data_IF_533163199995
#
_entry.id   IF_533163199995
#
_cell.length_a   1.000
_cell.length_b   1.000
_cell.length_c   1.000
_cell.angle_alpha   90.00
_cell.angle_beta   90.00
_cell.angle_gamma   90.00
#
_symmetry.space_group_name_H-M   'P 1'
#
loop_
_entity.id
_entity.type
_entity.pdbx_description
1 polymer ?
#
# COMPACT_ATOMS: atom_id res chain seq x y z
N UNK A 1 -13.21 -5.44 12.52
CA UNK A 1 -12.11 -5.40 13.19
C UNK A 1 -11.40 -4.61 14.36
N UNK A 2 -10.73 -4.88 14.86
CA UNK A 2 -10.43 -4.24 15.91
C UNK A 2 -8.48 -3.59 15.93
N UNK A 3 -8.42 -2.67 15.39
CA UNK A 3 -6.86 -2.04 14.84
C UNK A 3 -6.71 -1.20 14.63
N UNK A 4 -5.42 -0.54 14.45
CA UNK A 4 -5.27 1.06 13.85
C UNK A 4 -4.34 1.49 12.54
N UNK A 5 -4.30 0.22 12.56
CA UNK A 5 -3.59 0.12 11.43
C UNK A 5 -4.19 -1.61 10.07
N UNK A 6 -4.58 -1.52 8.90
CA UNK A 6 -4.85 -2.63 8.17
C UNK A 6 -4.11 -2.50 7.12
N UNK A 7 -3.35 -3.73 7.07
CA UNK A 7 -2.66 -4.24 5.65
C UNK A 7 -3.10 -5.29 4.88
N UNK A 8 -3.38 -5.12 3.73
CA UNK A 8 -4.22 -5.27 2.38
C UNK A 8 -3.36 -5.57 1.04
N UNK A 9 -2.69 -6.63 0.34
CA UNK A 9 -2.25 -7.11 -0.59
C UNK A 9 -3.22 -6.91 -2.02
N UNK A 10 -3.10 -6.07 -2.90
CA UNK A 10 -3.62 -6.17 -3.92
C UNK A 10 -2.39 -6.78 -5.01
N UNK A 11 -2.45 -7.67 -5.08
CA UNK A 11 -1.42 -8.90 -6.21
C UNK A 11 -2.41 -8.88 -7.59
N UNK A 12 -2.22 -7.57 -8.11
CA UNK A 12 -2.96 -7.54 -9.85
C UNK A 12 -1.59 -6.14 -10.19
N UNK A 13 -1.55 -7.09 -11.79
CA UNK A 13 -0.63 -6.32 -12.12
C UNK A 13 -1.33 -6.52 -14.22
N UNK A 14 -2.57 -6.38 -14.01
CA UNK A 14 -3.09 -6.59 -15.27
C UNK A 14 -3.14 -5.42 -15.95
N UNK A 15 -2.97 -4.35 -15.68
CA UNK A 15 -3.03 -3.24 -16.59
C UNK A 15 -1.57 -2.70 -16.98
N UNK A 16 -0.33 -3.78 -16.79
CA UNK A 16 1.28 -3.83 -16.96
C UNK A 16 1.43 -4.01 -18.87
N UNK A 17 2.22 -3.12 -18.92
CA UNK A 17 2.91 -2.85 -20.22
C UNK A 17 3.27 -3.46 -21.41
N UNK A 18 4.49 -3.62 -19.82
CA UNK A 18 6.14 -4.44 -20.13
C UNK A 18 6.79 -5.80 -20.03
N UNK A 19 6.49 -5.18 -18.42
CA UNK A 19 7.50 -5.95 -17.05
C UNK A 19 6.05 -6.11 -16.48
N UNK A 20 5.52 -7.37 -16.57
CA UNK A 20 4.42 -7.74 -15.54
C UNK A 20 5.55 -8.64 -14.08
N UNK A 21 4.92 -9.02 -13.44
CA UNK A 21 5.54 -9.88 -12.45
C UNK A 21 5.20 -8.88 -10.85
N UNK A 22 4.56 -7.68 -11.22
CA UNK A 22 4.48 -7.09 -10.05
C UNK A 22 3.41 -7.39 -8.88
N UNK A 23 2.43 -8.53 -9.70
CA UNK A 23 1.54 -9.34 -8.99
C UNK A 23 2.20 -10.29 -7.50
N UNK A 24 3.54 -10.27 -7.59
CA UNK A 24 4.09 -10.92 -6.51
C UNK A 24 4.45 -10.21 -5.10
N UNK A 25 4.56 -8.71 -5.82
CA UNK A 25 5.36 -7.36 -4.67
C UNK A 25 4.07 -7.51 -3.52
N UNK A 26 3.27 -7.78 -3.38
CA UNK A 26 2.66 -7.98 -2.27
C UNK A 26 3.26 -9.19 -0.94
N UNK A 27 3.76 -10.37 -2.03
CA UNK A 27 4.00 -11.20 -1.24
C UNK A 27 5.73 -11.27 -1.11
N UNK A 28 6.48 -10.64 -1.71
CA UNK A 28 8.06 -10.47 -1.90
C UNK A 28 8.06 -9.22 -0.62
N UNK A 29 7.17 -8.47 0.08
CA UNK A 29 6.90 -7.53 1.11
C UNK A 29 7.01 -8.11 2.17
N UNK A 30 5.60 -9.27 1.76
CA UNK A 30 5.51 -9.66 3.46
C UNK A 30 6.61 -10.92 4.09
N UNK A 31 7.97 -11.13 2.63
CA UNK A 31 8.25 -12.38 3.03
C UNK A 31 9.77 -11.07 3.85
N UNK A 32 9.95 -10.34 2.88
CA UNK A 32 10.94 -9.37 3.71
C UNK A 32 10.80 -8.57 4.61
N UNK A 33 9.13 -8.26 4.89
CA UNK A 33 9.05 -7.16 6.34
C UNK A 33 9.40 -8.20 7.76
N UNK A 34 9.60 -9.69 7.47
CA UNK A 34 10.39 -10.34 8.63
C UNK A 34 11.75 -9.76 9.22
N UNK A 35 12.69 -8.96 8.55
CA UNK A 35 13.65 -8.35 8.80
C UNK A 35 13.67 -7.31 10.12
N UNK A 36 12.25 -7.29 9.93
CA UNK A 36 11.83 -5.82 10.28
C UNK A 36 10.99 -6.03 12.36
N UNK A 37 11.20 -8.06 12.54
CA UNK A 37 11.08 -8.30 13.32
C UNK A 37 11.71 -8.03 14.76
N UNK A 38 11.55 -6.65 15.10
CA UNK A 38 12.49 -5.82 16.61
C UNK A 38 11.85 -6.71 17.50
N UNK A 39 10.89 -7.62 17.98
CA UNK A 39 9.80 -8.47 18.45
C UNK A 39 9.18 -7.02 19.79
N UNK A 40 8.91 -7.33 20.82
CA UNK A 40 7.82 -6.75 21.54
C UNK A 40 8.25 -5.14 21.94
N UNK A 41 9.31 -4.85 21.24
CA UNK A 41 9.69 -3.03 21.97
C UNK A 41 9.18 -2.35 20.77
N UNK A 42 8.27 -2.60 20.52
CA UNK A 42 8.32 -2.08 18.62
C UNK A 42 9.82 -1.41 17.95
N UNK A 43 9.52 -0.50 16.89
CA UNK A 43 10.71 -0.13 16.21
C UNK A 43 11.75 0.83 16.93
N UNK A 44 12.49 1.12 17.08
CA UNK A 44 13.46 2.14 17.54
C UNK A 44 14.33 2.39 16.16
N UNK A 45 14.44 3.61 16.29
CA UNK A 45 15.10 4.76 15.53
C UNK A 45 16.44 5.06 16.35
N UNK A 46 17.38 4.93 15.67
CA UNK A 46 18.97 5.66 16.60
C UNK A 46 19.00 6.67 16.64
N UNK A 47 18.89 7.76 15.24
CA UNK A 47 19.10 8.99 14.57
C UNK A 47 18.37 9.99 15.30
N UNK A 48 17.13 9.94 16.25
CA UNK A 48 16.31 10.77 17.09
C UNK A 48 16.09 10.16 18.40
N UNK A 49 16.80 9.16 18.22
CA UNK A 49 16.26 8.18 19.50
C UNK A 49 14.89 8.13 20.16
N UNK A 50 13.91 7.63 19.09
CA UNK A 50 12.41 7.43 19.36
C UNK A 50 11.73 5.99 18.95
N UNK A 51 11.13 5.31 19.64
CA UNK A 51 10.91 4.55 19.71
C UNK A 51 9.41 4.06 18.98
N UNK A 52 8.92 4.10 17.33
CA UNK A 52 8.03 4.23 16.25
C UNK A 52 7.10 2.93 16.89
N UNK A 53 5.66 3.28 16.71
CA UNK A 53 4.64 1.86 16.46
C UNK A 53 4.78 1.22 18.27
N UNK A 54 4.85 1.89 19.03
CA UNK A 54 4.97 0.95 20.16
C UNK A 54 3.28 1.06 20.87
N UNK A 55 2.23 0.30 20.94
CA UNK A 55 1.06 0.57 20.83
C UNK A 55 0.00 0.21 19.82
N UNK A 56 0.74 0.70 18.52
CA UNK A 56 -0.24 0.66 18.03
C UNK A 56 -0.21 -1.04 17.47
N UNK A 57 -1.48 -0.88 16.84
CA UNK A 57 -2.43 -2.08 16.71
C UNK A 57 -2.30 -2.68 15.51
N UNK A 58 -1.74 -3.24 14.45
CA UNK A 58 -2.05 -3.57 12.96
C UNK A 58 -2.20 -4.97 12.79
N UNK A 59 -3.23 -5.07 11.59
CA UNK A 59 -3.92 -5.93 11.61
C UNK A 59 -3.45 -6.41 9.92
N UNK A 60 -3.16 -7.94 9.36
CA UNK A 60 -3.12 -8.01 8.03
C UNK A 60 -4.09 -8.47 8.06
N UNK A 61 -4.85 -8.32 6.67
CA UNK A 61 -5.88 -8.58 5.86
C UNK A 61 -6.12 -9.77 4.82
N UNK A 62 -4.35 -10.43 4.21
CA UNK A 62 -4.09 -11.05 3.64
C UNK A 62 -4.44 -10.61 2.09
N UNK A 63 -4.41 -10.73 1.04
CA UNK A 63 -4.83 -10.12 -0.19
C UNK A 63 -6.07 -10.37 -0.25
N UNK A 64 -6.40 -9.14 -1.43
CA UNK A 64 -7.50 -8.48 -2.25
C UNK A 64 -7.54 -9.89 -3.18
N UNK A 65 -9.18 -10.44 -3.53
CA UNK A 65 -9.35 -11.50 -4.57
C UNK A 65 -9.63 -10.77 -5.96
N UNK A 66 -8.39 -11.21 -6.33
CA UNK A 66 -7.90 -11.22 -7.81
C UNK A 66 -9.04 -11.84 -9.07
N UNK A 67 -9.05 -11.52 -9.58
CA UNK A 67 -9.86 -12.08 -10.91
C UNK A 67 -8.81 -12.32 -11.92
N UNK A 68 -8.30 -13.78 -12.38
CA UNK A 68 -7.53 -13.18 -13.72
C UNK A 68 -8.16 -12.72 -14.85
N UNK A 69 -7.32 -11.88 -15.35
CA UNK A 69 -7.82 -11.00 -16.68
C UNK A 69 -8.95 -10.30 -16.70
N UNK A 70 -9.29 -10.02 -15.60
CA UNK A 70 -10.44 -9.32 -15.07
C UNK A 70 -10.14 -7.90 -14.09
N UNK A 71 -9.46 -6.82 -14.63
CA UNK A 71 -9.13 -5.91 -13.86
C UNK A 71 -10.09 -5.33 -13.25
N UNK A 72 -11.56 -4.77 -13.90
CA UNK A 72 -12.83 -4.14 -13.11
C UNK A 72 -13.10 -5.22 -12.20
N UNK A 73 -13.21 -6.01 -12.01
CA UNK A 73 -13.47 -6.78 -10.95
C UNK A 73 -12.81 -7.09 -9.62
N UNK A 74 -11.48 -7.34 -10.20
CA UNK A 74 -9.94 -7.12 -9.19
C UNK A 74 -10.47 -5.93 -8.55
N UNK A 75 -10.24 -5.06 -8.97
CA UNK A 75 -10.08 -3.47 -8.57
C UNK A 75 -11.42 -3.40 -7.18
N UNK A 76 -12.36 -3.77 -7.68
CA UNK A 76 -13.72 -3.58 -7.13
C UNK A 76 -13.40 -4.69 -5.50
N UNK A 77 -12.75 -5.39 -5.96
CA UNK A 77 -12.33 -6.15 -4.23
C UNK A 77 -11.36 -6.04 -3.98
N UNK A 78 -10.19 -5.20 -4.55
CA UNK A 78 -9.26 -4.24 -3.60
C UNK A 78 -10.22 -3.12 -3.24
N UNK A 79 -10.97 -2.58 -3.92
CA UNK A 79 -11.92 -1.42 -3.30
C UNK A 79 -12.24 -2.36 -1.78
N UNK A 80 -13.30 -3.17 -2.14
CA UNK A 80 -14.24 -3.47 -0.82
C UNK A 80 -13.24 -4.30 0.12
N UNK A 81 -11.88 -4.45 0.35
CA UNK A 81 -11.06 -4.35 1.20
C UNK A 81 -10.46 -3.31 1.89
N UNK A 82 -10.25 -1.96 0.91
CA UNK A 82 -10.00 -0.60 1.20
C UNK A 82 -11.04 0.27 2.28
N UNK A 83 -12.23 -0.22 2.07
CA UNK A 83 -13.89 -0.19 2.28
C UNK A 83 -13.73 -0.41 3.93
N UNK A 84 -13.74 -1.78 3.92
CA UNK A 84 -13.68 -2.75 5.33
C UNK A 84 -12.85 -1.85 6.14
N UNK A 85 -11.37 -1.58 6.15
CA UNK A 85 -10.76 -1.19 6.83
C UNK A 85 -10.85 0.32 7.02
N UNK A 86 -11.59 1.19 6.42
CA UNK A 86 -11.89 2.53 6.71
C UNK A 86 -12.83 2.59 7.64
N UNK A 87 -14.07 1.84 7.17
CA UNK A 87 -15.50 1.22 8.54
C UNK A 87 -14.86 0.78 10.03
N UNK A 88 -14.18 0.02 9.33
CA UNK A 88 -13.15 -0.45 10.81
C UNK A 88 -12.58 0.63 11.98
N UNK A 89 -12.36 2.17 10.95
CA UNK A 89 -11.11 3.35 11.53
C UNK A 89 -10.09 2.54 11.68
N UNK A 90 -9.81 1.93 10.52
CA UNK A 90 -8.16 1.55 10.78
C UNK A 90 -7.59 2.36 9.63
N UNK A 91 -6.55 2.86 9.55
CA UNK A 91 -5.51 3.52 8.27
C UNK A 91 -5.15 2.19 7.30
N UNK A 92 -6.01 1.97 6.14
CA UNK A 92 -5.53 1.32 5.22
C UNK A 92 -4.20 1.38 4.75
N UNK A 93 -3.30 0.56 4.41
CA UNK A 93 -1.66 -0.01 4.03
C UNK A 93 -1.98 -0.89 3.23
N UNK A 94 -2.20 -0.57 1.62
CA UNK A 94 -2.37 -1.57 0.55
C UNK A 94 -0.65 -1.41 0.29
N UNK A 95 -0.41 -2.81 -0.03
CA UNK A 95 0.46 -2.98 -0.40
C UNK A 95 0.40 -3.71 -1.93
N UNK A 96 0.88 -3.30 -3.15
CA UNK A 96 0.42 -3.24 -4.76
C UNK A 96 1.22 -3.73 -5.76
N UNK A 97 0.39 -4.38 -6.69
CA UNK A 97 1.07 -4.95 -7.81
C UNK A 97 1.57 -3.20 -8.84
N UNK A 98 0.93 -3.47 -9.92
CA UNK A 98 1.36 -2.37 -11.05
C UNK A 98 0.40 -0.74 -10.19
N UNK A 99 0.71 -0.05 -10.91
CA UNK A 99 -0.11 1.31 -10.54
C UNK A 99 -1.19 1.45 -10.79
N UNK A 100 -1.94 0.77 -11.38
CA UNK A 100 -3.31 0.76 -12.12
C UNK A 100 -4.49 0.74 -10.40
N UNK A 101 -3.56 -0.65 -9.69
CA UNK A 101 -4.31 -0.22 -8.33
C UNK A 101 -4.37 0.53 -7.65
N UNK A 102 -4.09 2.28 -7.61
CA UNK A 102 -4.38 3.43 -7.21
C UNK A 102 -5.35 3.87 -7.46
N UNK A 103 -6.24 3.08 -8.19
CA UNK A 103 -7.44 3.92 -8.71
C UNK A 103 -8.50 3.08 -7.89
N UNK A 104 -8.62 2.33 -7.39
CA UNK A 104 -9.85 1.38 -6.81
C UNK A 104 -8.81 2.22 -4.62
N UNK A 105 -7.94 2.48 -4.48
CA UNK A 105 -7.41 3.29 -3.47
C UNK A 105 -8.08 4.39 -3.43
N UNK A 106 -8.12 5.08 -4.32
CA UNK A 106 -8.80 6.87 -4.14
C UNK A 106 -10.25 6.62 -4.49
N UNK A 107 -10.66 6.20 -5.10
CA UNK A 107 -12.30 5.65 -5.11
C UNK A 107 -13.30 5.70 -3.64
N UNK A 108 -12.05 4.85 -2.82
CA UNK A 108 -12.69 4.85 -1.29
C UNK A 108 -13.01 6.31 -0.86
N UNK A 109 -12.18 7.26 -1.04
CA UNK A 109 -12.14 8.18 -0.52
C UNK A 109 -13.17 9.41 -1.44
N UNK A 110 -13.77 8.81 -2.27
CA UNK A 110 -14.72 9.80 -3.04
C UNK A 110 -15.99 10.17 -2.27
N UNK A 111 -16.05 11.64 -2.00
CA UNK A 111 -17.26 12.15 -0.87
C UNK A 111 -16.60 12.16 -0.01
N UNK A 112 -15.36 11.65 1.12
CA UNK A 112 -14.87 12.14 1.92
C UNK A 112 -14.18 13.62 2.06
N UNK A 113 -13.73 13.76 3.60
CA UNK A 113 -12.92 15.30 2.86
C UNK A 113 -11.94 15.17 2.35
N UNK A 114 -11.59 16.80 2.02
CA UNK A 114 -10.37 17.03 1.14
C UNK A 114 -8.89 16.58 1.48
N UNK A 115 -8.36 15.93 0.40
CA UNK A 115 -7.05 14.95 0.79
C UNK A 115 -5.75 15.33 0.03
N UNK A 116 -4.56 15.07 0.51
CA UNK A 116 -3.48 15.16 -0.13
C UNK A 116 -2.51 14.13 -0.40
N UNK A 117 -2.38 13.65 -1.71
CA UNK A 117 -1.08 12.30 -2.08
C UNK A 117 0.19 12.67 -2.25
N UNK A 118 1.19 11.99 -1.90
CA UNK A 118 2.52 11.84 -2.05
C UNK A 118 2.80 11.01 -2.73
N UNK A 119 3.29 11.35 -4.34
CA UNK A 119 3.37 10.15 -4.97
C UNK A 119 4.95 10.14 -5.13
N UNK A 120 5.90 9.70 -4.92
CA UNK A 120 6.78 9.23 -5.12
C UNK A 120 7.65 7.59 -6.52
N UNK A 121 7.64 8.70 -7.31
CA UNK A 121 7.27 7.79 -8.56
C UNK A 121 8.32 8.36 -9.91
N UNK A 122 9.45 7.74 -10.90
CA UNK A 122 10.08 7.94 -11.69
C UNK A 122 9.02 7.87 -12.94
N UNK A 123 7.58 8.08 -13.21
CA UNK A 123 6.92 8.62 -14.10
C UNK A 123 5.68 9.56 -13.41
N UNK A 124 5.27 10.14 -14.34
CA UNK A 124 3.82 10.87 -13.96
C UNK A 124 2.73 10.55 -13.78
N UNK A 125 2.47 9.25 -14.56
CA UNK A 125 0.87 8.21 -14.73
C UNK A 125 -0.29 9.05 -14.77
N UNK A 126 0.13 10.69 -14.94
CA UNK A 126 -1.02 11.58 -15.35
C UNK A 126 -1.24 11.32 -16.69
N UNK A 127 -1.85 10.46 -17.32
CA UNK A 127 -2.69 10.48 -18.40
C UNK A 127 -4.33 9.60 -18.24
N UNK A 128 -4.95 10.59 -19.40
CA UNK A 128 -6.54 10.39 -19.12
C UNK A 128 -6.83 9.17 -20.02
N UNK A 129 -5.89 8.73 -20.70
CA UNK A 129 -6.30 7.92 -21.44
C UNK A 129 -4.73 6.84 -21.81
N UNK A 130 -4.42 5.65 -21.43
CA UNK A 130 -3.23 4.57 -22.26
C UNK A 130 -4.50 2.97 -22.37
N UNK A 131 -4.60 2.61 -23.58
CA UNK A 131 -5.45 1.50 -23.67
C UNK A 131 -6.40 0.63 -22.62
N UNK A 132 -7.74 2.02 -22.36
CA UNK A 132 -8.46 1.48 -21.77
C UNK A 132 -9.00 1.49 -20.22
N UNK A 133 -7.83 1.79 -19.88
CA UNK A 133 -7.59 2.24 -17.85
C UNK A 133 -8.09 3.72 -18.14
N UNK A 134 -9.20 4.06 -17.28
CA UNK A 134 -9.68 5.36 -17.24
C UNK A 134 -9.93 5.80 -15.60
N UNK A 135 -9.14 6.25 -14.78
CA UNK A 135 -10.03 7.42 -13.73
C UNK A 135 -8.62 8.45 -13.51
N UNK A 136 -9.34 10.18 -13.39
CA UNK A 136 -8.52 10.91 -13.14
C UNK A 136 -8.78 11.39 -11.47
N UNK A 137 -8.07 11.22 -10.15
CA UNK A 137 -8.33 11.34 -9.23
C UNK A 137 -7.95 12.60 -8.19
N UNK A 138 -8.45 13.17 -7.75
CA UNK A 138 -7.89 14.07 -6.43
C UNK A 138 -7.57 12.84 -5.27
N UNK A 139 -6.85 13.36 -3.95
CA UNK A 139 -5.63 12.49 -3.74
C UNK A 139 -5.00 12.42 -2.21
N UNK A 140 -4.96 11.31 -1.83
CA UNK A 140 -4.69 10.94 -0.60
C UNK A 140 -4.37 9.11 -1.21
N UNK A 141 -3.23 8.63 -0.79
CA UNK A 141 -2.44 7.45 -0.02
C UNK A 141 -1.46 7.65 0.38
N UNK A 142 -0.50 7.16 1.11
CA UNK A 142 1.01 6.38 0.40
C UNK A 142 0.50 4.93 0.01
N UNK A 143 1.05 4.87 -1.58
CA UNK A 143 1.36 3.79 -2.77
C UNK A 143 2.99 3.92 -2.77
N UNK A 144 2.84 2.29 -2.44
CA UNK A 144 3.99 1.55 -2.67
C UNK A 144 3.26 0.74 -3.94
N UNK A 145 4.18 0.77 -4.89
CA UNK A 145 3.82 0.28 -6.18
C UNK A 145 4.97 -0.77 -6.89
N UNK A 146 5.15 -1.36 -7.95
CA UNK A 146 5.97 -1.71 -8.76
C UNK A 146 7.28 -2.87 -8.44
N UNK A 147 7.42 -3.57 -7.22
CA UNK A 147 7.69 -3.82 -6.45
C UNK A 147 8.10 -5.40 -7.15
N UNK A 148 9.10 -5.54 -7.37
CA UNK A 148 8.97 -6.56 -8.91
C UNK A 148 10.35 -7.66 -8.49
N UNK A 149 10.16 -8.62 -7.64
CA UNK A 149 11.23 -9.78 -7.20
C UNK A 149 11.96 -10.13 -8.04
N UNK A 150 11.13 -10.10 -9.39
CA UNK A 150 12.22 -11.27 -10.72
C UNK A 150 13.08 -9.98 -11.01
N UNK A 151 12.73 -9.02 -11.21
CA UNK A 151 13.76 -8.05 -11.74
C UNK A 151 14.83 -7.46 -10.63
N UNK A 152 14.89 -7.59 -9.33
CA UNK A 152 15.64 -7.32 -8.58
C UNK A 152 16.19 -8.57 -7.71
N UNK A 153 17.22 -8.83 -8.44
CA UNK A 153 18.01 -10.58 -8.03
C UNK A 153 18.43 -10.10 -6.08
N UNK A 154 18.47 -8.35 -5.77
CA UNK A 154 19.01 -8.24 -4.71
C UNK A 154 18.38 -8.54 -3.73
N UNK A 155 16.99 -8.04 -3.76
CA UNK A 155 16.05 -7.73 -2.81
C UNK A 155 16.12 -6.53 -2.40
N UNK A 156 17.06 -5.27 -2.85
CA UNK A 156 16.86 -4.20 -2.31
C UNK A 156 15.71 -3.51 -2.22
N UNK A 157 15.25 -3.24 -3.53
CA UNK A 157 13.53 -2.97 -3.99
C UNK A 157 12.23 -3.07 -2.65
N UNK A 158 12.16 -4.63 -2.34
CA UNK A 158 11.31 -4.85 -1.75
C UNK A 158 11.97 -4.62 -0.28
N UNK A 159 13.04 -4.73 0.10
CA UNK A 159 13.45 -3.73 1.40
C UNK A 159 13.59 -2.66 1.73
N UNK A 160 13.51 -1.85 0.61
CA UNK A 160 13.28 -0.19 0.72
C UNK A 160 11.91 -0.31 0.65
N UNK A 161 11.34 -0.78 0.43
CA UNK A 161 9.75 -0.97 0.24
C UNK A 161 9.13 -1.19 1.46
N UNK A 162 9.73 -2.30 2.16
CA UNK A 162 8.95 -2.30 3.88
C UNK A 162 9.71 -1.34 4.52
N UNK A 163 10.78 -0.82 4.39
CA UNK A 163 11.24 0.24 5.12
C UNK A 163 10.80 1.69 4.98
N UNK A 164 10.46 2.13 3.98
CA UNK A 164 9.58 3.08 3.67
C UNK A 164 8.46 3.00 4.40
N UNK A 165 7.93 1.41 4.14
CA UNK A 165 6.37 1.87 4.61
C UNK A 165 6.29 1.53 5.85
N UNK A 166 7.40 1.27 6.81
CA UNK A 166 7.91 0.64 8.38
C UNK A 166 7.79 2.32 8.90
N UNK A 167 9.12 3.06 7.98
CA UNK A 167 9.39 4.43 8.78
C UNK A 167 7.69 5.49 8.55
N UNK A 168 7.15 5.37 7.24
CA UNK A 168 6.07 6.24 7.60
C UNK A 168 5.03 5.81 8.68
N UNK A 169 4.43 4.90 8.39
CA UNK A 169 4.06 3.88 9.49
C UNK A 169 4.27 4.83 11.23
N UNK A 170 5.67 4.50 11.12
CA UNK A 170 5.74 5.50 12.47
C UNK A 170 5.89 6.53 12.26
N UNK A 171 5.82 7.40 11.57
CA UNK A 171 5.68 8.52 11.83
C UNK A 171 4.66 9.43 11.37
N UNK A 172 3.53 8.45 10.67
CA UNK A 172 2.01 9.06 10.71
C UNK A 172 1.02 8.83 12.21
N UNK A 173 1.84 7.58 12.59
CA UNK A 173 1.34 7.28 13.95
C UNK A 173 1.96 8.20 15.46
N UNK A 174 3.13 8.85 15.47
CA UNK A 174 4.04 9.16 15.92
C UNK A 174 3.54 10.81 16.43
N UNK A 175 3.19 11.34 15.02
CA UNK A 175 2.99 12.37 14.32
C UNK A 175 1.16 13.27 15.33
N UNK A 176 0.68 12.10 15.79
CA UNK A 176 -0.75 11.46 16.07
C UNK A 176 -2.16 11.91 15.26
N UNK A 177 -1.65 11.87 13.65
CA UNK A 177 -2.75 11.79 12.45
C UNK A 177 -3.66 11.02 12.11
N UNK A 178 -3.99 10.06 13.44
CA UNK A 178 -4.66 8.60 13.10
C UNK A 178 -6.29 9.15 14.08
N UNK A 179 -6.63 10.43 13.75
CA UNK A 179 -8.27 10.86 14.87
C UNK A 179 -8.77 11.65 14.00
N UNK A 180 -8.92 11.34 12.50
CA UNK A 180 -10.33 12.28 12.13
C UNK A 180 -11.76 11.66 11.49
#
# INVERSE_FOLDING_TARGET
>A
MDADAANLGAPCDAGTQWRADARFGPRGVCEASTLFSFGHAAAYEHENDVTYLKGVRAADMGDAKIVHTDTLTSHANIRRGIEAALIAGALPVTTRGDHSDIIPCCEDYEGRAPFHILQIDAHLDFVDERHGVTRTLPIVGVALVEVTPDYDPTGSTAILAAQLLMNLLGFVFHAGLSRA
#
